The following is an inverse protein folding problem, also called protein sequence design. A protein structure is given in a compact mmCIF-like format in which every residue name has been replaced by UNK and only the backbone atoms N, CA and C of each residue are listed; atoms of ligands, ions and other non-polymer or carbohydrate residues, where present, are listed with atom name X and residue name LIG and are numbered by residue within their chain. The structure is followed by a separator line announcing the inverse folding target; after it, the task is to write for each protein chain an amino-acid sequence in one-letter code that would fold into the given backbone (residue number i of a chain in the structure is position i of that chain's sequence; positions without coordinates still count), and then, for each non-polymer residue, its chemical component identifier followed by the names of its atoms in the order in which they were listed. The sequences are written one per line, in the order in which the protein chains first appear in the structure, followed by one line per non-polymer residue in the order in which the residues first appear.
data_IF_982700004356
#
_entry.id   IF_982700004356
#
_cell.length_a   1.000
_cell.length_b   1.000
_cell.length_c   1.000
_cell.angle_alpha   90.00
_cell.angle_beta   90.00
_cell.angle_gamma   90.00
#
_symmetry.space_group_name_H-M   'P 1'
#
loop_
_entity.id
_entity.type
_entity.pdbx_description
1 polymer ?
#
# COMPACT_ATOMS: atom_id res chain seq x y z
N UNK A 1 -3.22 1.18 -25.84
CA UNK A 1 -3.63 2.48 -25.92
C UNK A 1 -2.67 3.08 -27.48
N UNK A 2 -3.47 3.64 -27.91
CA UNK A 2 -3.16 4.20 -29.17
C UNK A 2 -2.82 5.37 -29.12
N UNK A 3 -1.78 5.87 -28.30
CA UNK A 3 -0.98 7.42 -28.65
C UNK A 3 0.27 7.35 -28.89
N UNK A 4 0.33 8.44 -29.43
CA UNK A 4 2.20 8.78 -29.93
C UNK A 4 2.72 9.29 -28.91
N UNK A 5 4.37 9.27 -29.10
CA UNK A 5 5.43 9.88 -28.09
C UNK A 5 4.71 11.35 -27.33
N UNK A 6 4.61 11.90 -28.02
CA UNK A 6 4.42 13.26 -27.82
C UNK A 6 3.36 13.59 -26.72
N UNK A 7 2.08 13.23 -26.80
CA UNK A 7 1.02 12.71 -25.69
C UNK A 7 1.46 12.39 -24.55
N UNK A 8 2.45 11.15 -24.50
CA UNK A 8 3.26 10.29 -23.39
C UNK A 8 3.91 11.50 -22.60
N UNK A 9 4.95 12.08 -23.06
CA UNK A 9 5.72 13.39 -22.86
C UNK A 9 4.91 14.61 -21.91
N UNK A 10 3.42 14.94 -23.06
CA UNK A 10 2.73 15.52 -22.29
C UNK A 10 2.17 15.37 -20.88
N UNK A 11 1.70 13.87 -20.76
CA UNK A 11 0.87 13.30 -19.95
C UNK A 11 2.11 13.14 -19.15
N UNK A 12 3.49 13.11 -18.76
CA UNK A 12 4.21 12.86 -17.99
C UNK A 12 4.63 14.72 -17.26
N UNK A 13 4.73 15.41 -18.21
CA UNK A 13 4.75 16.63 -17.82
C UNK A 13 3.72 17.16 -17.39
N UNK A 14 2.19 16.44 -16.94
CA UNK A 14 1.23 17.40 -16.38
C UNK A 14 1.13 17.18 -15.13
N UNK A 15 0.39 18.15 -14.35
CA UNK A 15 0.38 18.09 -12.99
C UNK A 15 -0.45 17.08 -12.21
N UNK A 16 -1.62 16.85 -13.09
CA UNK A 16 -2.76 15.96 -13.10
C UNK A 16 -2.67 15.12 -13.80
N UNK A 17 -3.21 14.03 -13.86
CA UNK A 17 -3.82 12.89 -14.65
C UNK A 17 -5.23 12.50 -14.71
N UNK A 18 -6.28 12.19 -15.52
CA UNK A 18 -7.62 11.94 -15.61
C UNK A 18 -7.48 10.43 -14.91
N UNK A 19 -8.43 9.76 -14.12
CA UNK A 19 -8.16 8.36 -13.56
C UNK A 19 -8.70 7.49 -14.23
N UNK A 20 -9.37 8.37 -15.97
CA UNK A 20 -9.57 6.78 -16.41
C UNK A 20 -8.53 6.91 -17.46
N UNK A 21 -7.52 7.12 -17.37
CA UNK A 21 -6.21 7.59 -18.01
C UNK A 21 -5.27 6.96 -17.15
N UNK A 22 -5.25 7.33 -15.95
CA UNK A 22 -4.36 6.40 -14.81
C UNK A 22 -4.27 4.97 -14.95
N UNK A 23 -5.98 4.82 -14.95
CA UNK A 23 -6.23 2.98 -15.03
C UNK A 23 -6.31 2.39 -16.31
N UNK A 24 -5.81 3.04 -17.56
CA UNK A 24 -5.54 2.66 -18.69
C UNK A 24 -3.68 2.13 -18.25
N UNK A 25 -3.45 3.11 -17.72
CA UNK A 25 -1.55 2.52 -17.58
C UNK A 25 -1.07 1.37 -16.59
N UNK A 26 -2.58 1.56 -15.86
CA UNK A 26 -2.20 0.38 -14.70
C UNK A 26 -2.36 -1.00 -15.48
N UNK A 27 -3.55 -0.86 -16.13
CA UNK A 27 -3.49 -1.89 -17.01
C UNK A 27 -2.41 -2.11 -18.35
N UNK A 28 -1.55 -1.07 -18.64
CA UNK A 28 -0.51 -1.39 -19.83
C UNK A 28 0.69 -1.67 -19.14
N UNK A 29 0.83 -1.31 -17.95
CA UNK A 29 2.21 -1.32 -17.43
C UNK A 29 2.49 -2.55 -16.03
N UNK A 30 0.91 -3.41 -16.16
CA UNK A 30 0.39 -4.20 -15.49
C UNK A 30 0.58 -4.22 -13.70
N UNK A 31 1.05 -2.88 -13.68
CA UNK A 31 1.12 -2.21 -12.26
C UNK A 31 0.10 -0.81 -11.55
N UNK A 32 -0.40 -1.66 -10.37
CA UNK A 32 -1.42 -0.73 -9.66
C UNK A 32 -0.80 0.44 -8.68
N UNK A 33 -0.74 1.32 -9.77
CA UNK A 33 -0.72 2.77 -8.91
C UNK A 33 -1.09 3.38 -8.08
N UNK A 34 -2.27 2.76 -7.41
CA UNK A 34 -3.24 2.97 -6.15
C UNK A 34 -2.90 2.37 -5.01
N UNK A 35 -1.97 1.42 -5.35
CA UNK A 35 -1.12 0.24 -4.34
C UNK A 35 -0.92 0.97 -3.35
N UNK A 36 0.42 2.10 -3.40
CA UNK A 36 0.67 3.26 -2.41
C UNK A 36 -0.21 3.82 -1.75
N UNK A 37 -1.21 4.44 -2.35
CA UNK A 37 -2.04 5.53 -1.85
C UNK A 37 -2.65 4.35 -0.79
N UNK A 38 -3.17 2.90 -1.23
CA UNK A 38 -4.74 1.94 -0.77
C UNK A 38 -3.43 1.40 0.79
N UNK A 39 -2.48 1.46 0.75
CA UNK A 39 -1.06 0.74 1.74
C UNK A 39 -1.51 1.97 2.61
N UNK A 40 -0.94 2.93 1.92
CA UNK A 40 -0.87 4.47 3.40
C UNK A 40 -2.34 4.55 4.28
N UNK A 41 -3.71 4.71 3.45
CA UNK A 41 -4.75 4.18 4.21
C UNK A 41 -4.93 3.44 4.85
N UNK A 42 -4.27 2.28 4.46
CA UNK A 42 -4.77 0.97 5.38
C UNK A 42 -3.65 1.26 6.56
N UNK A 43 -2.33 1.26 6.40
CA UNK A 43 -1.27 1.38 7.65
C UNK A 43 -1.89 2.95 8.47
N UNK A 44 -2.54 3.86 7.70
CA UNK A 44 -2.81 5.10 9.02
C UNK A 44 -4.55 4.99 9.12
N UNK A 45 -5.05 3.92 8.75
CA UNK A 45 -6.31 3.57 9.45
C UNK A 45 -6.59 3.71 11.02
N UNK A 46 -7.51 4.30 11.41
CA UNK A 46 -7.71 3.71 12.45
C UNK A 46 -8.09 2.45 12.93
N UNK A 47 -7.61 1.54 13.87
CA UNK A 47 -7.94 0.36 14.27
C UNK A 47 -9.36 0.50 14.60
N UNK A 48 -10.11 -0.64 14.60
CA UNK A 48 -11.08 -1.13 14.81
C UNK A 48 -11.44 -1.03 16.17
N UNK A 49 -11.87 -0.70 17.28
CA UNK A 49 -12.59 -0.78 18.33
C UNK A 49 -12.94 -1.81 18.16
N UNK A 50 -12.44 -3.24 19.29
CA UNK A 50 -12.89 -4.81 19.94
C UNK A 50 -14.05 -4.81 20.02
N UNK A 51 -15.23 -3.36 20.24
CA UNK A 51 -16.72 -3.70 20.51
C UNK A 51 -17.20 -3.08 19.37
N UNK A 52 -16.78 -2.95 17.86
CA UNK A 52 -17.16 -2.93 16.55
C UNK A 52 -17.83 -4.31 16.25
N UNK A 53 -18.77 -4.87 16.83
CA UNK A 53 -19.34 -6.25 16.74
C UNK A 53 -19.11 -6.39 15.31
N UNK A 54 -18.44 -7.50 15.19
CA UNK A 54 -18.23 -8.64 13.43
C UNK A 54 -19.34 -9.09 12.84
N UNK A 55 -19.92 -7.62 12.78
CA UNK A 55 -21.07 -8.37 11.52
C UNK A 55 -20.23 -7.94 10.52
N UNK A 56 -19.29 -9.13 9.85
CA UNK A 56 -19.36 -9.61 8.84
C UNK A 56 -20.17 -9.70 7.49
N UNK A 57 -21.20 -8.46 7.52
CA UNK A 57 -22.41 -8.73 6.67
C UNK A 57 -21.37 -8.66 5.12
N UNK A 58 -21.58 -10.48 4.50
CA UNK A 58 -21.22 -10.87 3.33
C UNK A 58 -21.76 -9.66 2.31
N UNK A 59 -21.49 -9.29 1.78
CA UNK A 59 -21.54 -8.40 0.68
C UNK A 59 -20.76 -9.34 -0.48
N UNK A 60 -21.94 -9.21 -1.46
CA UNK A 60 -21.81 -9.26 -2.66
C UNK A 60 -20.60 -8.84 -3.46
N UNK A 61 -19.86 -7.55 -2.79
CA UNK A 61 -18.66 -6.81 -2.86
C UNK A 61 -17.79 -8.32 -2.85
N UNK A 62 -16.45 -8.09 -3.72
CA UNK A 62 -15.79 -8.24 -3.40
C UNK A 62 -14.55 -8.20 -2.06
N UNK A 63 -14.44 -8.62 -1.19
CA UNK A 63 -13.51 -8.90 0.13
C UNK A 63 -12.00 -8.84 -0.47
N UNK A 64 -11.22 -7.22 -0.11
CA UNK A 64 -10.16 -7.15 -0.17
C UNK A 64 -9.33 -8.14 0.89
N UNK A 65 -8.61 -8.40 -0.23
CA UNK A 65 -7.42 -9.82 0.80
C UNK A 65 -7.00 -9.14 2.21
N UNK A 66 -6.64 -9.68 3.17
CA UNK A 66 -6.33 -9.28 4.33
C UNK A 66 -4.58 -9.23 4.40
N UNK A 67 -4.12 -9.10 2.95
CA UNK A 67 -2.50 -9.03 3.00
C UNK A 67 -2.29 -7.65 3.19
N UNK A 68 -2.17 -6.74 4.44
CA UNK A 68 -2.06 -5.65 4.55
C UNK A 68 -0.72 -4.86 3.82
N UNK A 69 0.23 -5.69 3.99
CA UNK A 69 1.74 -5.42 3.91
C UNK A 69 1.78 -5.94 2.69
N UNK A 70 2.41 -5.70 1.63
CA UNK A 70 3.21 -6.34 0.50
C UNK A 70 4.72 -6.55 0.55
N UNK A 71 5.04 -7.26 -0.28
CA UNK A 71 6.62 -6.94 -0.29
C UNK A 71 7.63 -5.85 -0.13
N UNK A 72 6.98 -4.72 -1.37
CA UNK A 72 7.61 -3.95 -0.87
C UNK A 72 7.24 -2.76 0.49
N UNK A 73 6.58 -3.10 1.44
CA UNK A 73 6.08 -2.28 2.31
C UNK A 73 7.58 -3.11 3.70
N UNK A 74 7.35 -4.62 3.47
CA UNK A 74 8.13 -5.30 4.24
C UNK A 74 9.62 -5.09 4.05
N UNK A 75 10.14 -5.16 2.80
CA UNK A 75 11.57 -4.35 2.49
C UNK A 75 12.16 -3.13 2.93
N UNK A 76 10.79 -1.70 2.55
CA UNK A 76 11.09 -0.88 3.15
C UNK A 76 10.94 -1.04 4.59
N UNK A 77 10.16 -1.24 5.40
CA UNK A 77 10.29 -1.41 7.12
C UNK A 77 11.85 -2.25 7.22
N UNK A 78 11.88 -3.17 6.55
CA UNK A 78 13.42 -3.84 7.28
C UNK A 78 14.52 -3.20 6.55
N UNK A 79 14.48 -2.34 5.65
CA UNK A 79 15.57 -1.40 5.66
C UNK A 79 15.77 -0.04 6.64
N UNK A 80 14.89 0.29 7.22
CA UNK A 80 15.14 0.99 8.16
C UNK A 80 15.07 0.90 9.55
N UNK A 81 15.27 -0.42 9.65
CA UNK A 81 15.64 -1.12 11.01
C UNK A 81 16.82 -1.69 10.93
N UNK A 82 17.29 -2.19 9.18
CA UNK A 82 19.12 -2.43 8.86
C UNK A 82 19.81 -1.36 9.17
N UNK A 83 19.55 -0.16 8.49
CA UNK A 83 20.08 1.29 8.72
C UNK A 83 20.16 2.06 9.61
N UNK A 84 19.26 1.38 10.98
CA UNK A 84 19.17 2.25 12.32
C UNK A 84 18.25 3.40 12.29
N UNK A 85 17.91 3.77 11.07
CA UNK A 85 17.14 4.82 10.63
C UNK A 85 15.94 5.24 11.87
N UNK A 86 14.98 4.06 12.06
CA UNK A 86 14.14 3.76 12.92
C UNK A 86 14.22 2.54 13.90
N UNK A 87 13.77 2.61 15.07
CA UNK A 87 13.95 1.81 16.14
C UNK A 87 12.46 0.80 16.06
N UNK A 88 12.96 -0.31 16.40
CA UNK A 88 11.20 -1.29 15.74
C UNK A 88 10.30 -0.88 16.96
N UNK A 89 10.64 -0.13 17.93
CA UNK A 89 9.49 0.79 18.81
C UNK A 89 8.54 2.08 17.45
N UNK A 90 9.67 2.38 17.12
CA UNK A 90 8.66 3.45 16.39
C UNK A 90 8.00 3.29 15.09
N UNK A 91 8.59 2.02 14.86
CA UNK A 91 7.95 1.35 13.27
C UNK A 91 6.66 0.88 13.87
N UNK A 92 6.47 0.55 14.89
CA UNK A 92 4.93 -0.28 15.57
C UNK A 92 4.24 0.88 16.28
N UNK A 93 4.93 2.08 16.34
CA UNK A 93 4.26 3.10 16.57
C UNK A 93 3.32 4.39 15.79
N UNK A 94 4.61 4.79 14.58
CA UNK A 94 4.69 4.99 13.38
C UNK A 94 3.49 4.65 12.47
N UNK A 95 3.93 3.45 11.96
CA UNK A 95 2.74 2.17 11.17
C UNK A 95 1.78 1.04 11.62
N UNK A 96 1.77 1.30 13.01
CA UNK A 96 0.62 0.37 13.33
C UNK A 96 1.10 -0.83 13.28
N UNK A 97 2.01 -1.33 12.91
CA UNK A 97 2.63 -2.65 12.48
C UNK A 97 2.49 -3.39 13.65
N UNK A 98 2.13 -4.18 14.20
CA UNK A 98 2.37 -5.37 15.20
C UNK A 98 3.25 -5.81 15.63
N UNK A 99 3.78 -5.79 16.71
CA UNK A 99 5.30 -6.51 17.54
C UNK A 99 5.26 -7.64 16.45
N UNK A 100 4.81 -8.47 16.92
CA UNK A 100 4.32 -10.07 16.19
C UNK A 100 4.65 -10.44 14.63
N UNK A 101 3.89 -9.21 13.84
CA UNK A 101 4.29 -8.90 12.63
C UNK A 101 5.92 -8.83 12.35
N UNK A 102 6.32 -7.66 12.86
CA UNK A 102 7.63 -6.91 12.80
C UNK A 102 8.97 -8.02 12.69
N UNK A 103 8.63 -8.26 13.65
CA UNK A 103 9.47 -9.33 14.16
C UNK A 103 9.58 -10.86 13.15
N UNK A 104 8.49 -11.46 12.83
CA UNK A 104 8.73 -12.57 11.80
C UNK A 104 8.75 -12.00 10.29
N UNK A 105 9.04 -10.68 9.69
CA UNK A 105 9.44 -10.25 8.74
C UNK A 105 11.29 -10.37 9.27
N UNK A 106 11.60 -9.71 10.04
CA UNK A 106 12.49 -9.61 10.44
C UNK A 106 13.46 -11.17 10.46
N UNK A 107 12.88 -11.93 11.05
CA UNK A 107 13.06 -13.77 10.98
C UNK A 107 13.40 -13.96 9.74
N UNK A 108 12.54 -13.55 8.63
CA UNK A 108 11.99 -13.91 7.74
C UNK A 108 13.08 -13.64 6.76
N UNK A 109 13.12 -12.42 6.27
CA UNK A 109 13.86 -11.20 5.64
C UNK A 109 14.63 -10.87 5.74
#
# INVERSE_FOLDING_TARGET
MNCNEDEIEEMYRSVDLPTNIMLKWCKLLEYDFFRLYSQHLILFSPQKSPNAGSHENKTSLPSFRKNLYTKEIINFVLELVRTGKKTKAEIMEEYKIPKNTLLKWIEKY
#
